data_IF_387685068402
#
_entry.id   IF_387685068402
#
_cell.length_a   1.000
_cell.length_b   1.000
_cell.length_c   1.000
_cell.angle_alpha   90.00
_cell.angle_beta   90.00
_cell.angle_gamma   90.00
#
_symmetry.space_group_name_H-M   'P 1'
#
loop_
_entity.id
_entity.type
_entity.pdbx_description
1 polymer ?
#
# COMPACT_ATOMS: atom_id res chain seq x y z
N UNK A 1 6.24 22.73 -0.13
CA UNK A 1 5.71 21.26 0.38
C UNK A 1 5.98 20.59 -0.28
N UNK A 2 5.22 20.58 -1.77
CA UNK A 2 5.17 19.52 -2.63
C UNK A 2 6.65 19.20 -3.32
N UNK A 3 7.62 19.58 -3.32
CA UNK A 3 9.03 18.76 -3.22
C UNK A 3 9.46 18.44 -2.23
N UNK A 4 9.07 18.58 -1.07
CA UNK A 4 9.42 18.21 0.41
C UNK A 4 8.64 16.63 0.56
N UNK A 5 7.11 16.63 -0.07
CA UNK A 5 6.72 15.31 -0.42
C UNK A 5 7.08 14.39 -1.24
N UNK A 6 7.84 14.94 -2.39
CA UNK A 6 8.01 14.03 -3.39
C UNK A 6 9.32 13.22 -2.84
N UNK A 7 10.57 14.08 -2.82
CA UNK A 7 11.51 14.03 -1.72
C UNK A 7 11.10 12.38 -0.26
N UNK A 8 10.24 13.05 0.47
CA UNK A 8 9.64 11.87 0.81
C UNK A 8 9.25 10.14 0.59
N UNK A 9 9.00 10.25 -0.74
CA UNK A 9 7.53 9.32 -1.09
C UNK A 9 9.00 8.58 -2.27
N UNK A 10 10.00 9.62 -2.81
CA UNK A 10 11.32 8.93 -3.40
C UNK A 10 12.15 8.19 -2.54
N UNK A 11 12.49 8.59 -1.33
CA UNK A 11 12.91 8.27 -0.31
C UNK A 11 12.54 6.74 -0.12
N UNK A 12 10.89 6.52 0.82
CA UNK A 12 10.25 5.51 0.44
C UNK A 12 10.46 4.59 -0.24
N UNK A 13 10.01 4.95 -2.07
CA UNK A 13 10.22 3.71 -2.69
C UNK A 13 11.20 3.15 -2.88
N UNK A 14 12.84 4.21 -2.83
CA UNK A 14 14.46 3.41 -2.65
C UNK A 14 14.24 2.70 -1.44
N UNK A 15 13.81 2.98 -0.32
CA UNK A 15 14.21 2.04 1.33
C UNK A 15 12.96 1.04 0.76
N UNK A 16 12.22 1.36 0.62
CA UNK A 16 11.29 -0.34 0.65
C UNK A 16 11.57 -0.79 -0.70
N UNK A 17 11.81 -0.49 -1.69
CA UNK A 17 11.83 -1.16 -2.63
C UNK A 17 13.86 -2.00 -2.71
N UNK A 18 14.96 -1.61 -1.98
CA UNK A 18 15.73 -1.70 -1.67
C UNK A 18 15.57 -3.11 -0.41
N UNK A 19 14.57 -3.13 0.58
CA UNK A 19 14.21 -3.71 0.85
C UNK A 19 13.56 -4.83 0.75
N UNK A 20 12.89 -4.78 -0.30
CA UNK A 20 12.09 -6.02 -0.99
C UNK A 20 12.84 -6.84 -1.94
N UNK A 21 13.55 -6.46 -2.88
CA UNK A 21 15.23 -6.62 -3.74
C UNK A 21 16.00 -7.89 -2.98
N UNK A 22 16.43 -7.05 -1.28
CA UNK A 22 16.95 -8.02 -0.52
C UNK A 22 16.48 -8.93 0.15
N UNK A 23 15.03 -9.04 0.52
CA UNK A 23 14.39 -10.14 0.84
C UNK A 23 14.07 -11.24 -0.21
N UNK A 24 14.15 -11.32 -1.50
CA UNK A 24 13.04 -11.83 -2.44
C UNK A 24 14.27 -12.57 -2.74
N UNK A 25 15.52 -11.96 -3.26
CA UNK A 25 16.89 -12.35 -3.46
C UNK A 25 17.25 -13.09 -2.22
N UNK A 26 17.37 -12.93 -1.21
CA UNK A 26 17.68 -13.25 0.29
C UNK A 26 16.87 -15.14 0.57
N UNK A 27 15.99 -14.92 0.29
CA UNK A 27 14.78 -15.70 0.85
C UNK A 27 15.40 -16.97 0.71
N UNK A 28 16.01 -17.50 -0.09
CA UNK A 28 16.73 -19.18 -0.18
C UNK A 28 17.67 -18.98 0.77
N UNK A 29 18.50 -18.28 1.46
CA UNK A 29 19.15 -18.57 2.72
C UNK A 29 18.29 -18.22 3.67
N UNK A 30 17.41 -17.56 3.95
CA UNK A 30 16.51 -17.09 5.04
C UNK A 30 16.04 -18.76 5.50
N UNK A 31 15.53 -19.20 4.73
CA UNK A 31 14.70 -20.80 4.53
C UNK A 31 15.48 -22.04 4.83
N UNK A 32 17.00 -22.14 4.32
CA UNK A 32 17.67 -23.08 4.65
C UNK A 32 18.12 -22.71 6.33
N UNK A 33 18.58 -21.14 6.06
CA UNK A 33 18.87 -21.16 7.75
C UNK A 33 17.46 -21.27 8.76
N UNK A 34 16.19 -21.76 8.38
CA UNK A 34 15.14 -21.99 9.60
C UNK A 34 14.98 -23.58 9.33
N UNK A 35 15.92 -24.02 8.31
CA UNK A 35 14.91 -25.82 7.37
C UNK A 35 13.60 -26.38 7.64
N UNK A 36 13.14 -25.14 6.93
CA UNK A 36 11.91 -25.09 6.42
C UNK A 36 11.30 -25.42 5.49
N UNK A 37 10.00 -26.57 4.75
CA UNK A 37 10.00 -26.91 3.16
C UNK A 37 10.18 -25.41 2.23
N UNK A 38 10.46 -25.73 1.12
CA UNK A 38 10.45 -25.19 -0.06
C UNK A 38 9.45 -24.79 -1.01
N UNK A 39 8.35 -25.30 -0.53
CA UNK A 39 6.87 -25.04 -0.92
C UNK A 39 6.42 -24.14 -0.28
N UNK A 40 7.03 -23.01 0.42
CA UNK A 40 6.62 -21.95 1.13
C UNK A 40 7.30 -20.88 0.53
N UNK A 41 8.38 -20.60 -0.13
CA UNK A 41 9.18 -20.00 -0.84
C UNK A 41 8.14 -18.83 -1.70
N UNK A 42 7.91 -19.71 -2.42
CA UNK A 42 6.79 -18.63 -3.47
C UNK A 42 5.57 -17.98 -2.73
N UNK A 43 5.54 -18.40 -1.38
CA UNK A 43 3.97 -17.34 -0.64
C UNK A 43 5.24 -16.53 -0.18
N UNK A 44 6.58 -17.08 0.46
CA UNK A 44 7.56 -15.58 0.99
C UNK A 44 7.58 -14.55 -0.33
N UNK A 45 7.53 -15.18 -1.66
CA UNK A 45 8.20 -13.94 -2.33
C UNK A 45 6.83 -13.19 -2.60
N UNK A 46 5.90 -13.69 -2.96
CA UNK A 46 4.60 -12.79 -3.03
C UNK A 46 4.23 -12.04 -1.79
N UNK A 47 4.40 -12.67 -0.19
CA UNK A 47 4.36 -11.57 0.34
C UNK A 47 5.33 -10.61 0.49
N UNK A 48 6.25 -10.59 0.53
CA UNK A 48 7.33 -9.68 0.18
C UNK A 48 6.97 -8.37 -0.50
N UNK A 49 6.63 -8.93 -1.76
CA UNK A 49 6.10 -7.89 -2.69
C UNK A 49 4.45 -7.32 -2.58
N UNK A 50 4.07 -7.69 -1.84
CA UNK A 50 2.45 -7.19 -1.09
C UNK A 50 2.73 -6.34 0.20
N UNK A 51 3.96 -6.83 0.59
CA UNK A 51 4.56 -5.40 1.53
C UNK A 51 5.16 -4.56 1.10
N UNK A 52 5.84 -4.22 -0.22
CA UNK A 52 5.88 -3.61 -0.56
C UNK A 52 4.54 -2.02 -0.32
N UNK A 53 3.78 -2.78 -1.35
CA UNK A 53 2.66 -2.05 -2.23
C UNK A 53 1.74 -1.11 -0.24
N UNK A 54 1.99 -2.34 0.70
CA UNK A 54 0.93 -2.51 1.90
C UNK A 54 2.16 -1.07 2.21
N UNK A 55 2.75 -1.31 2.74
CA UNK A 55 4.05 0.13 2.95
C UNK A 55 3.58 1.58 2.11
N UNK A 56 3.93 1.48 1.05
CA UNK A 56 3.19 2.62 0.15
C UNK A 56 1.77 2.89 0.57
N UNK A 57 0.91 1.83 0.55
CA UNK A 57 -0.14 2.21 1.26
C UNK A 57 -0.64 2.98 2.24
N UNK A 58 0.56 2.72 3.40
CA UNK A 58 0.25 3.46 4.49
C UNK A 58 1.03 4.50 4.60
N UNK A 59 2.32 4.93 3.86
CA UNK A 59 2.43 6.51 3.33
C UNK A 59 1.50 7.01 3.03
N UNK A 60 0.52 6.82 1.72
CA UNK A 60 -0.30 7.61 1.45
C UNK A 60 -1.35 7.77 2.40
N UNK A 61 -1.89 6.62 2.86
CA UNK A 61 -3.05 6.98 4.01
C UNK A 61 -2.78 7.77 5.41
N UNK A 62 -1.21 8.10 5.72
CA UNK A 62 -0.57 8.86 6.51
C UNK A 62 -0.67 10.18 6.10
N UNK A 63 -0.29 10.71 4.93
CA UNK A 63 -0.62 11.91 3.99
C UNK A 63 -2.13 12.18 3.97
N UNK A 64 -3.02 11.43 3.73
CA UNK A 64 -4.41 11.70 3.67
C UNK A 64 -4.60 11.88 4.89
N UNK A 65 -4.34 11.51 6.62
CA UNK A 65 -4.69 11.68 7.25
C UNK A 65 -4.39 12.79 8.18
N UNK A 66 -3.25 13.63 7.42
CA UNK A 66 -2.92 14.83 7.90
C UNK A 66 -3.69 16.06 7.52
N UNK A 67 -4.06 15.57 6.53
CA UNK A 67 -5.22 16.84 5.81
C UNK A 67 -6.68 16.63 6.57
N UNK A 68 -6.66 15.72 7.70
CA UNK A 68 -8.28 15.41 8.08
C UNK A 68 -9.22 14.45 7.40
N UNK A 69 -8.90 13.69 6.37
CA UNK A 69 -9.57 13.44 5.63
C UNK A 69 -9.67 11.78 5.59
N UNK A 70 -9.87 11.84 6.83
CA UNK A 70 -10.05 10.56 8.43
C UNK A 70 -10.98 9.27 7.47
N UNK A 71 -12.25 10.14 6.70
CA UNK A 71 -13.14 9.22 6.48
C UNK A 71 -12.57 8.48 5.24
N UNK A 72 -12.00 8.87 4.57
CA UNK A 72 -11.13 8.32 3.04
C UNK A 72 -10.19 7.22 3.40
N UNK A 73 -9.56 7.67 4.84
CA UNK A 73 -8.81 6.23 4.88
C UNK A 73 -9.46 5.38 5.75
N UNK A 74 -10.42 5.83 6.13
CA UNK A 74 -11.26 4.55 6.67
C UNK A 74 -11.65 3.69 5.14
N UNK A 75 -12.24 4.28 4.67
CA UNK A 75 -12.75 3.77 3.68
C UNK A 75 -11.77 2.64 2.67
N UNK A 76 -10.59 3.39 2.54
CA UNK A 76 -9.86 2.65 1.61
C UNK A 76 -9.35 1.18 2.79
N UNK A 77 -9.06 1.19 4.32
CA UNK A 77 -8.58 0.22 4.85
C UNK A 77 -9.91 -0.73 4.84
N UNK A 78 -11.33 -0.17 5.12
CA UNK A 78 -12.33 -1.41 4.74
C UNK A 78 -12.07 -2.04 3.21
N UNK A 79 -11.77 -1.22 2.15
CA UNK A 79 -11.42 -1.85 0.59
C UNK A 79 -10.18 -2.94 0.77
N UNK A 80 -9.22 -2.70 1.55
CA UNK A 80 -8.36 -3.22 1.86
C UNK A 80 -8.54 -4.84 2.45
N UNK A 81 -9.38 -4.92 3.49
CA UNK A 81 -9.78 -5.78 4.32
C UNK A 81 -10.92 -6.56 3.25
N UNK A 82 -11.63 -6.43 3.16
CA UNK A 82 -12.65 -6.85 2.05
C UNK A 82 -11.92 -7.36 1.16
N UNK A 83 -11.11 -6.65 0.52
CA UNK A 83 -10.63 -7.33 -0.82
C UNK A 83 -9.62 -7.96 -0.72
N UNK A 84 -8.98 -8.33 0.28
CA UNK A 84 -7.93 -9.25 0.61
C UNK A 84 -8.43 -10.41 1.23
N UNK A 85 -9.83 -11.03 1.96
CA UNK A 85 -10.49 -11.32 2.42
C UNK A 85 -11.31 -12.53 1.31
N UNK A 86 -11.57 -11.65 0.24
CA UNK A 86 -12.32 -11.94 -0.97
C UNK A 86 -11.37 -12.87 -2.00
N UNK A 87 -10.16 -12.18 -1.70
CA UNK A 87 -9.19 -12.80 -2.58
C UNK A 87 -8.63 -13.79 -2.21
N UNK A 88 -8.17 -13.65 -0.15
CA UNK A 88 -7.68 -15.02 -0.30
C UNK A 88 -8.53 -16.23 -0.44
N UNK A 89 -9.84 -16.20 -0.20
CA UNK A 89 -11.29 -17.03 -0.23
C UNK A 89 -10.72 -18.21 -1.41
N UNK A 90 -10.75 -17.09 -2.41
CA UNK A 90 -10.60 -17.15 -4.07
C UNK A 90 -9.14 -18.26 -4.08
N UNK A 91 -8.25 -17.32 -3.72
CA UNK A 91 -6.46 -18.01 -3.84
C UNK A 91 -6.84 -19.58 -3.26
N UNK A 92 -7.68 -19.60 -2.10
CA UNK A 92 -7.55 -20.71 -1.33
C UNK A 92 -8.00 -22.25 -1.98
N UNK A 93 -9.53 -21.41 -3.15
CA UNK A 93 -10.12 -22.60 -4.16
C UNK A 93 -9.26 -22.99 -5.27
N UNK A 94 -8.26 -22.11 -5.65
CA UNK A 94 -7.54 -22.25 -7.04
C UNK A 94 -6.13 -23.08 -6.63
N UNK A 95 -5.72 -23.11 -6.00
CA UNK A 95 -4.43 -24.81 -5.32
C UNK A 95 -3.52 -23.72 -4.66
N UNK A 96 -2.56 -24.50 -4.06
CA UNK A 96 -1.79 -24.52 -2.98
C UNK A 96 -0.21 -23.39 -3.99
N UNK A 97 -0.14 -23.39 -4.90
CA UNK A 97 0.59 -22.59 -5.79
C UNK A 97 0.52 -21.03 -5.89
N UNK A 98 -0.75 -20.79 -5.70
CA UNK A 98 -1.52 -19.57 -5.55
C UNK A 98 -1.55 -18.49 -4.13
N UNK A 99 -1.40 -19.10 -3.06
CA UNK A 99 -0.84 -18.76 -1.65
C UNK A 99 0.15 -17.42 -1.61
N UNK A 100 -0.74 -16.76 -1.79
CA UNK A 100 0.18 -15.11 -1.15
C UNK A 100 -0.27 -14.09 -2.85
N UNK A 101 -0.90 -14.62 -3.93
CA UNK A 101 -1.26 -14.16 -4.49
C UNK A 101 -2.40 -13.06 -4.43
N UNK A 102 -3.37 -13.19 -3.53
CA UNK A 102 -4.56 -12.80 -3.03
C UNK A 102 -4.25 -11.65 -2.09
N UNK A 103 -3.07 -11.48 -1.52
CA UNK A 103 -2.57 -10.50 -0.49
C UNK A 103 -1.90 -9.36 -1.45
N UNK A 104 -1.10 -9.94 -2.20
CA UNK A 104 -0.08 -8.92 -3.44
C UNK A 104 -1.34 -8.47 -4.14
N UNK A 105 -2.46 -9.05 -4.93
CA UNK A 105 -2.94 -8.15 -5.61
C UNK A 105 -4.14 -7.43 -4.95
N UNK A 106 -4.51 -7.74 -3.69
CA UNK A 106 -5.13 -6.59 -2.80
C UNK A 106 -4.24 -5.36 -3.05
N UNK A 107 -3.30 -5.58 -1.94
CA UNK A 107 -2.36 -4.58 -1.34
C UNK A 107 -2.30 -3.63 -2.93
N UNK A 108 -1.73 -4.12 -3.82
CA UNK A 108 -1.60 -3.54 -4.83
C UNK A 108 -2.71 -2.65 -5.84
N UNK A 109 -4.12 -3.30 -5.67
CA UNK A 109 -5.25 -2.56 -6.10
C UNK A 109 -5.71 -1.61 -5.24
N UNK A 110 -5.48 -2.05 -3.90
CA UNK A 110 -5.55 -0.60 -3.10
C UNK A 110 -5.19 0.21 -2.88
N UNK A 111 -3.30 0.41 -3.22
CA UNK A 111 -2.24 1.05 -3.12
C UNK A 111 -2.71 1.94 -4.76
N UNK A 112 -2.97 1.60 -5.83
CA UNK A 112 -3.35 2.36 -6.92
C UNK A 112 -4.82 3.27 -6.17
N UNK A 113 -5.80 3.02 -6.30
CA UNK A 113 -7.01 3.76 -5.61
C UNK A 113 -6.35 4.83 -4.57
N UNK A 114 -5.64 4.40 -3.70
CA UNK A 114 -5.11 5.23 -2.36
C UNK A 114 -4.08 6.71 -3.57
N UNK A 115 -3.08 6.18 -4.28
CA UNK A 115 -2.29 7.24 -4.81
C UNK A 115 -3.41 7.93 -5.57
N UNK A 116 -3.92 7.50 -6.74
CA UNK A 116 -5.27 8.35 -7.42
C UNK A 116 -5.47 9.05 -6.54
N UNK A 117 -6.16 8.59 -5.30
CA UNK A 117 -6.88 10.06 -4.76
C UNK A 117 -6.37 11.10 -4.02
N UNK A 118 -4.84 10.62 -3.46
CA UNK A 118 -3.68 11.50 -3.10
C UNK A 118 -3.86 12.61 -4.27
N UNK A 119 -3.32 12.16 -5.36
CA UNK A 119 -2.78 12.99 -6.51
C UNK A 119 -3.87 14.11 -6.66
N UNK A 120 -5.58 13.45 -6.68
CA UNK A 120 -6.29 14.42 -7.30
C UNK A 120 -6.64 15.53 -6.15
N UNK A 121 -6.20 15.19 -4.85
CA UNK A 121 -6.44 15.73 -3.65
C UNK A 121 -5.18 17.09 -3.78
N UNK A 122 -4.10 16.31 -3.93
CA UNK A 122 -2.77 17.66 -4.23
C UNK A 122 -3.08 18.62 -4.99
N UNK A 123 -3.72 17.79 -6.06
CA UNK A 123 -4.46 18.68 -7.40
C UNK A 123 -4.92 20.13 -6.82
N UNK A 124 -6.05 19.58 -5.95
CA UNK A 124 -7.29 20.40 -5.80
C UNK A 124 -6.85 21.61 -4.16
N UNK A 125 -5.83 21.29 -3.77
CA UNK A 125 -5.32 21.90 -2.26
C UNK A 125 -5.29 23.30 -2.48
N UNK A 126 -4.71 23.88 -3.54
CA UNK A 126 -5.04 25.45 -3.27
C UNK A 126 -6.77 25.96 -3.32
N UNK A 127 -7.53 25.25 -4.26
CA UNK A 127 -8.67 25.22 -4.79
C UNK A 127 -9.66 25.20 -2.91
N UNK A 128 -9.30 24.12 -2.77
CA UNK A 128 -9.60 23.51 -1.23
C UNK A 128 -9.47 24.61 -0.30
N UNK A 129 -7.93 25.33 -0.15
CA UNK A 129 -7.76 26.57 1.10
C UNK A 129 -8.09 27.66 0.41
N UNK A 130 -8.43 27.73 -0.46
CA UNK A 130 -8.69 29.12 -0.70
C UNK A 130 -10.57 29.48 -0.48
N UNK A 131 -11.13 28.64 -1.35
CA UNK A 131 -12.52 28.66 -1.47
C UNK A 131 -13.61 27.85 -0.22
N UNK A 132 -12.73 26.88 0.85
CA UNK A 132 -13.93 26.42 1.28
C UNK A 132 -13.42 26.10 2.18
N UNK A 133 -11.98 27.32 3.20
CA UNK A 133 -11.64 27.62 4.62
C UNK A 133 -11.76 29.16 4.62
N UNK A 134 -12.59 30.36 3.14
CA UNK A 134 -12.58 31.49 3.62
C UNK A 134 -13.95 31.47 4.60
N UNK A 135 -13.93 31.85 5.67
CA UNK A 135 -14.89 32.51 6.62
C UNK A 135 -15.16 34.08 6.13
N UNK A 136 -15.22 34.63 5.09
CA UNK A 136 -15.46 35.92 5.41
C UNK A 136 -17.03 35.46 4.02
N UNK A 137 -16.85 34.10 3.13
CA UNK A 137 -17.80 33.72 2.68
C UNK A 137 -19.11 32.86 2.96
N UNK A 138 -19.33 32.35 3.76
CA UNK A 138 -19.58 31.32 4.62
C UNK A 138 -21.19 31.69 5.81
N UNK A 139 -20.60 33.23 6.43
CA UNK A 139 -21.15 34.02 7.25
C UNK A 139 -20.46 33.45 8.85
#
# INVERSE_FOLDING_TARGET
>A
LISTLNAGMRNMIVLQGSLTVLFVFGAVKMFELVQTDLTQLFMFRFGVIGSFFQCMLMFSTVMLSYFDLQRITLTLMSILTILSTVLTIVSINVGYAYYGLGYMAATGITFLISYVILALFMQKLPFNAFVKYNKAITG
#
